data_IF_457313463764
#
_entry.id   IF_457313463764
#
_cell.length_a   1.000
_cell.length_b   1.000
_cell.length_c   1.000
_cell.angle_alpha   90.00
_cell.angle_beta   90.00
_cell.angle_gamma   90.00
#
_symmetry.space_group_name_H-M   'P 1'
#
loop_
_entity.id
_entity.type
_entity.pdbx_description
1 polymer ?
#
# COMPACT_ATOMS: atom_id res chain seq x y z
N UNK A 1 -2.80 15.62 -4.93
CA UNK A 1 -2.82 15.63 -3.28
C UNK A 1 -1.30 15.69 -3.15
N UNK A 2 -0.93 16.39 -2.18
CA UNK A 2 0.47 16.80 -1.96
C UNK A 2 1.13 15.90 -1.27
N UNK A 3 2.14 15.90 -0.66
CA UNK A 3 3.40 14.28 -0.66
C UNK A 3 2.62 14.29 0.54
N UNK A 4 2.36 14.61 1.96
CA UNK A 4 1.70 14.38 3.20
C UNK A 4 0.34 13.81 2.84
N UNK A 5 -0.28 14.27 2.66
CA UNK A 5 -1.89 14.03 2.67
C UNK A 5 -1.61 12.46 1.64
N UNK A 6 -0.64 12.10 0.74
CA UNK A 6 -0.54 10.80 -0.33
C UNK A 6 0.43 9.78 1.10
N UNK A 7 1.04 10.45 1.72
CA UNK A 7 2.26 9.40 2.66
C UNK A 7 0.93 9.39 3.74
N UNK A 8 0.25 10.16 4.36
CA UNK A 8 -0.90 9.48 5.28
C UNK A 8 -1.62 8.42 4.49
N UNK A 9 -2.29 8.20 3.51
CA UNK A 9 -3.22 7.60 2.98
C UNK A 9 -2.66 6.16 2.61
N UNK A 10 -1.35 6.12 2.65
CA UNK A 10 -0.67 4.56 2.17
C UNK A 10 0.00 4.45 3.35
N UNK A 11 0.14 4.59 4.57
CA UNK A 11 0.57 4.13 5.95
C UNK A 11 -0.13 3.91 6.61
N UNK A 12 -1.82 4.29 6.62
CA UNK A 12 -2.72 4.04 7.48
C UNK A 12 -2.97 2.55 7.57
N UNK A 13 -2.94 2.11 8.67
CA UNK A 13 -3.21 0.99 9.43
C UNK A 13 -2.12 -0.16 8.69
N UNK A 14 -1.35 0.24 8.08
CA UNK A 14 0.33 -0.43 8.26
C UNK A 14 0.40 -1.37 9.52
N UNK A 15 1.04 -2.27 9.73
CA UNK A 15 1.99 -2.73 10.82
C UNK A 15 3.28 -1.98 10.73
N UNK A 16 4.13 -1.99 9.38
CA UNK A 16 5.47 -2.24 9.35
C UNK A 16 5.63 -1.12 8.15
N UNK A 17 6.59 -0.78 7.78
CA UNK A 17 7.18 0.09 6.60
C UNK A 17 8.64 0.17 6.52
N UNK A 18 9.55 -0.36 5.64
CA UNK A 18 10.52 -0.15 5.31
C UNK A 18 11.22 0.35 3.98
N UNK A 19 12.02 1.43 4.12
CA UNK A 19 12.02 2.47 5.02
C UNK A 19 11.04 3.92 4.89
N UNK A 20 10.24 4.72 5.64
CA UNK A 20 9.82 5.51 5.53
C UNK A 20 9.94 6.80 4.93
N UNK A 21 11.31 6.50 4.93
CA UNK A 21 12.22 7.59 4.06
C UNK A 21 12.25 7.86 2.24
N UNK A 22 12.44 6.15 2.17
CA UNK A 22 12.35 5.83 0.74
C UNK A 22 11.42 5.89 0.53
N UNK A 23 9.61 5.20 1.08
CA UNK A 23 8.50 6.04 0.78
C UNK A 23 8.42 7.55 0.22
N UNK A 24 8.42 8.27 1.41
CA UNK A 24 8.07 9.66 1.02
C UNK A 24 9.36 9.87 -0.72
N UNK A 25 10.39 9.87 -0.59
CA UNK A 25 11.31 10.02 -1.96
C UNK A 25 10.60 9.27 -3.04
N UNK A 26 10.28 7.92 -3.02
CA UNK A 26 9.44 7.37 -3.77
C UNK A 26 8.09 8.25 -4.54
N UNK A 27 7.14 8.59 -3.53
CA UNK A 27 6.23 9.62 -3.20
C UNK A 27 6.53 11.21 -3.92
N UNK A 28 7.43 11.79 -3.61
CA UNK A 28 8.13 13.14 -4.18
C UNK A 28 8.64 12.96 -5.95
N UNK A 29 9.36 11.77 -6.07
CA UNK A 29 9.73 11.54 -7.83
C UNK A 29 8.72 11.20 -8.37
N UNK A 30 8.00 10.28 -7.57
CA UNK A 30 6.94 9.33 -8.69
C UNK A 30 5.44 9.84 -8.97
N UNK A 31 5.06 10.37 -10.47
CA UNK A 31 3.52 11.06 -9.99
C UNK A 31 2.82 9.13 -9.88
N UNK A 32 3.26 9.00 -10.83
CA UNK A 32 2.23 7.31 -10.37
C UNK A 32 3.66 6.21 -10.14
N UNK A 33 3.25 5.89 -8.60
CA UNK A 33 4.07 5.13 -8.27
C UNK A 33 3.01 3.37 -8.45
N UNK A 34 3.95 2.83 -8.48
CA UNK A 34 3.23 0.86 -8.79
C UNK A 34 3.28 -0.07 -7.30
N UNK A 35 1.88 -0.50 -6.68
CA UNK A 35 2.39 -1.51 -6.07
C UNK A 35 1.70 -2.67 -6.45
N UNK A 36 1.81 -3.86 -5.93
CA UNK A 36 1.61 -4.92 -6.13
C UNK A 36 1.67 -5.48 -4.63
N UNK A 37 0.51 -6.76 -4.93
CA UNK A 37 0.25 -7.60 -3.39
C UNK A 37 -0.26 -9.12 -4.20
N UNK A 38 0.53 -10.12 -4.05
CA UNK A 38 0.53 -11.42 -4.70
C UNK A 38 0.01 -12.62 -3.22
N UNK A 39 -1.08 -13.11 -4.15
CA UNK A 39 -1.94 -14.39 -2.69
C UNK A 39 -1.50 -15.49 -3.88
N UNK A 40 -1.28 -16.59 -3.09
CA UNK A 40 -1.57 -18.20 -3.75
C UNK A 40 -3.29 -18.42 -3.74
N UNK A 41 -3.66 -18.79 -4.78
CA UNK A 41 -4.92 -19.51 -4.95
C UNK A 41 -4.97 -20.81 -4.40
N UNK A 42 -4.64 -20.90 -3.11
CA UNK A 42 -3.81 -22.72 -2.72
C UNK A 42 -5.71 -23.16 -1.79
N UNK A 43 -6.59 -22.15 -1.91
CA UNK A 43 -7.54 -22.77 -1.34
C UNK A 43 -8.95 -21.69 -1.34
N UNK A 44 -9.79 -21.44 -0.55
CA UNK A 44 -10.99 -20.63 -0.05
C UNK A 44 -10.60 -19.42 0.15
N UNK A 45 -11.06 -18.63 -0.69
CA UNK A 45 -10.78 -17.16 0.17
C UNK A 45 -11.09 -16.06 0.76
N UNK A 46 -10.16 -16.45 2.05
CA UNK A 46 -11.03 -15.76 3.69
C UNK A 46 -10.71 -14.05 3.61
N UNK A 47 -12.07 -13.79 4.21
CA UNK A 47 -12.55 -12.43 4.53
C UNK A 47 -11.60 -11.71 4.53
N UNK A 48 -10.55 -11.55 4.77
CA UNK A 48 -8.83 -10.70 5.40
C UNK A 48 -8.64 -10.45 3.86
N UNK A 49 -8.55 -11.72 2.77
CA UNK A 49 -8.16 -11.57 1.45
C UNK A 49 -9.29 -9.80 0.85
N UNK A 50 -10.05 -10.37 0.67
CA UNK A 50 -11.31 -9.06 0.44
C UNK A 50 -11.15 -7.92 1.25
N UNK A 51 -10.58 -7.36 2.16
CA UNK A 51 -10.50 -6.47 3.23
C UNK A 51 -8.93 -5.81 2.39
N UNK A 52 -8.09 -6.52 2.84
CA UNK A 52 -6.23 -6.25 1.91
C UNK A 52 -6.92 -5.65 0.83
N UNK A 53 -7.92 -6.28 -0.72
CA UNK A 53 -7.32 -5.78 -1.57
C UNK A 53 -8.74 -4.98 -1.99
N UNK A 54 -10.03 -4.87 -1.43
CA UNK A 54 -11.14 -4.32 -1.68
C UNK A 54 -11.47 -2.95 -1.74
N UNK A 55 -10.72 -2.40 -1.17
CA UNK A 55 -10.67 -0.86 -1.06
C UNK A 55 -9.87 -0.05 -1.89
N UNK A 56 -9.50 -0.55 -3.38
CA UNK A 56 -8.64 -0.03 -4.21
C UNK A 56 -9.96 1.00 -4.55
#
# INVERSE_FOLDING_TARGET
MDTETRLNLVTRNLQEIIVVDELRELLETKDHPRGYVGFEPSGMMHAAHGLIVGKK
#
